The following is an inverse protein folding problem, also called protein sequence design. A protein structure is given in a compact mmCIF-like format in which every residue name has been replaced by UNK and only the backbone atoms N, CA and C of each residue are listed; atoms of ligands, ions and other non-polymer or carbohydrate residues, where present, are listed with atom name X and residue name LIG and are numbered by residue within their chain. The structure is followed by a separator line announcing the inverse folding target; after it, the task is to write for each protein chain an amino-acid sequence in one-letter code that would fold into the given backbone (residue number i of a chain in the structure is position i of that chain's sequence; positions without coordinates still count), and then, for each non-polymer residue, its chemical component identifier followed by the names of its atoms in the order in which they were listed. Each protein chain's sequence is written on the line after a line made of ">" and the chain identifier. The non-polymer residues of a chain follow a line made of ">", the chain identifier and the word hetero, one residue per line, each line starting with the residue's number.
data_IF_207855129148
#
_entry.id   IF_207855129148
#
_cell.length_a   1.000
_cell.length_b   1.000
_cell.length_c   1.000
_cell.angle_alpha   90.00
_cell.angle_beta   90.00
_cell.angle_gamma   90.00
#
_symmetry.space_group_name_H-M   'P 1'
#
loop_
_entity.id
_entity.type
_entity.pdbx_description
1 polymer ?
#
# COMPACT_ATOMS: atom_id res chain seq x y z
N UNK A 1 -15.78 -27.30 1.08
CA UNK A 1 -14.40 -26.84 0.75
C UNK A 1 -13.81 -26.77 -0.23
N UNK A 2 -13.81 -27.77 -1.60
CA UNK A 2 -13.22 -27.32 -2.51
C UNK A 2 -13.48 -26.35 -3.60
N UNK A 3 -15.10 -26.56 -3.50
CA UNK A 3 -15.53 -24.69 -4.04
C UNK A 3 -15.07 -23.29 -3.83
N UNK A 4 -14.87 -23.25 -2.35
CA UNK A 4 -14.37 -22.32 -1.86
C UNK A 4 -13.41 -21.81 -1.99
N UNK A 5 -12.09 -23.02 -2.33
CA UNK A 5 -10.65 -22.78 -2.85
C UNK A 5 -11.14 -22.83 -4.19
N UNK A 6 -11.40 -23.22 -4.90
CA UNK A 6 -11.41 -22.82 -6.34
C UNK A 6 -12.08 -21.20 -6.65
N UNK A 7 -12.54 -21.02 -6.01
CA UNK A 7 -13.54 -19.60 -6.02
C UNK A 7 -12.26 -18.33 -5.67
N UNK A 8 -11.08 -18.85 -4.62
CA UNK A 8 -9.40 -18.38 -4.50
C UNK A 8 -8.73 -18.63 -5.37
N UNK A 9 -8.92 -19.49 -5.94
CA UNK A 9 -7.94 -19.57 -6.95
C UNK A 9 -8.43 -18.48 -8.13
N UNK A 10 -9.33 -18.33 -8.56
CA UNK A 10 -9.56 -17.92 -9.92
C UNK A 10 -8.96 -16.41 -9.71
N UNK A 11 -8.22 -16.04 -10.86
CA UNK A 11 -8.01 -14.80 -11.09
C UNK A 11 -8.90 -13.46 -11.07
N UNK A 12 -10.18 -13.64 -11.29
CA UNK A 12 -11.05 -12.53 -10.73
C UNK A 12 -11.19 -12.36 -9.23
N UNK A 13 -10.86 -13.18 -8.97
CA UNK A 13 -10.92 -13.11 -7.02
C UNK A 13 -9.52 -12.35 -7.07
N UNK A 14 -8.10 -12.39 -7.12
CA UNK A 14 -7.43 -11.47 -6.80
C UNK A 14 -7.43 -9.72 -7.25
N UNK A 15 -8.34 -9.61 -8.49
CA UNK A 15 -8.62 -8.64 -8.97
C UNK A 15 -10.22 -7.66 -8.57
N UNK A 16 -10.71 -8.28 -7.49
CA UNK A 16 -11.88 -8.10 -7.26
C UNK A 16 -10.92 -7.61 -5.50
N UNK A 17 -10.24 -8.39 -4.75
CA UNK A 17 -9.53 -7.68 -3.59
C UNK A 17 -8.37 -6.69 -3.95
N UNK A 18 -7.69 -6.34 -5.01
CA UNK A 18 -6.60 -5.32 -5.35
C UNK A 18 -7.49 -4.11 -5.95
N UNK A 19 -8.45 -4.24 -6.50
CA UNK A 19 -9.68 -3.17 -6.78
C UNK A 19 -10.23 -2.94 -5.42
N UNK A 20 -10.41 -3.10 -4.78
CA UNK A 20 -11.36 -3.06 -3.35
C UNK A 20 -10.18 -2.15 -2.49
N UNK A 21 -9.06 -3.03 -2.25
CA UNK A 21 -7.90 -2.39 -1.83
C UNK A 21 -7.34 -0.77 -1.93
N UNK A 22 -7.55 -1.02 -3.70
CA UNK A 22 -7.37 0.24 -4.40
C UNK A 22 -8.06 1.31 -3.96
N UNK A 23 -9.17 1.09 -4.17
CA UNK A 23 -10.83 2.17 -3.71
C UNK A 23 -10.60 2.56 -2.15
N UNK A 24 -10.37 1.57 -1.30
CA UNK A 24 -10.03 1.83 0.26
C UNK A 24 -8.75 3.35 0.26
N UNK A 25 -7.52 2.82 -0.19
CA UNK A 25 -6.30 4.04 -0.23
C UNK A 25 -6.68 5.16 -1.13
N UNK A 26 -7.72 4.95 -2.16
CA UNK A 26 -7.65 6.36 -2.66
C UNK A 26 -8.56 6.85 -1.87
N UNK A 27 -9.72 6.70 -1.09
CA UNK A 27 -10.75 7.37 -0.41
C UNK A 27 -10.01 7.59 0.68
N UNK A 28 -9.14 6.76 1.12
CA UNK A 28 -7.71 7.00 2.32
C UNK A 28 -7.77 8.78 2.13
N UNK A 29 -6.63 8.58 0.78
CA UNK A 29 -5.84 9.82 0.38
C UNK A 29 -6.80 10.74 0.34
N UNK A 30 -8.06 10.86 -0.31
CA UNK A 30 -8.70 11.67 -0.50
C UNK A 30 -9.22 12.44 0.63
N UNK A 31 -9.83 11.70 1.63
CA UNK A 31 -9.46 12.22 2.80
C UNK A 31 -8.78 13.40 3.62
N UNK A 32 -7.43 13.01 3.48
CA UNK A 32 -6.54 13.52 3.49
C UNK A 32 -6.12 14.64 2.97
N UNK A 33 -6.20 14.26 1.76
CA UNK A 33 -5.43 15.46 0.82
C UNK A 33 -6.15 16.81 1.00
N UNK A 34 -6.78 17.43 1.72
CA UNK A 34 -7.54 18.78 2.02
C UNK A 34 -7.20 19.01 3.75
N UNK A 35 -6.62 18.07 4.38
CA UNK A 35 -5.85 18.59 5.40
C UNK A 35 -4.79 19.41 5.40
N UNK A 36 -4.15 21.01 5.71
CA UNK A 36 -3.30 21.55 5.44
C UNK A 36 -1.65 20.62 5.88
N UNK A 37 -0.76 21.04 4.60
CA UNK A 37 0.67 20.22 4.97
C UNK A 37 1.18 20.39 6.05
N UNK A 38 1.14 21.35 6.77
CA UNK A 38 2.03 21.37 8.47
C UNK A 38 2.26 20.19 9.26
N UNK A 39 1.30 19.35 9.24
CA UNK A 39 1.83 17.99 10.05
C UNK A 39 2.18 17.08 9.37
N UNK A 40 3.76 16.90 9.99
CA UNK A 40 4.48 16.51 9.48
C UNK A 40 4.27 14.46 9.20
N UNK A 41 2.94 14.00 10.42
CA UNK A 41 2.34 13.09 10.51
C UNK A 41 1.94 12.84 9.24
N UNK A 42 0.13 13.92 9.17
CA UNK A 42 -0.23 13.65 7.74
C UNK A 42 0.17 13.78 6.35
N UNK A 43 1.97 14.25 5.93
CA UNK A 43 2.79 14.60 5.12
C UNK A 43 3.28 12.92 5.28
N UNK A 44 3.63 12.24 6.29
CA UNK A 44 4.03 10.52 5.74
C UNK A 44 2.82 9.86 5.53
N UNK A 45 1.90 9.90 6.03
CA UNK A 45 0.83 9.30 5.68
C UNK A 45 -0.09 9.18 4.36
N UNK A 46 0.50 10.73 3.69
CA UNK A 46 -0.21 11.16 2.26
C UNK A 46 1.11 9.85 1.62
N UNK A 47 2.37 9.77 2.18
CA UNK A 47 3.38 9.38 1.33
C UNK A 47 2.99 7.88 1.26
N UNK A 48 2.63 7.15 2.65
CA UNK A 48 2.18 5.94 2.49
C UNK A 48 0.99 5.22 1.40
N UNK A 49 0.43 6.51 1.71
CA UNK A 49 -1.08 5.79 0.98
C UNK A 49 -0.63 5.94 -0.96
N UNK A 50 -0.15 7.27 -0.91
CA UNK A 50 0.25 7.21 -2.35
C UNK A 50 1.54 5.87 -2.65
N UNK A 51 2.34 5.67 -2.09
CA UNK A 51 3.13 4.12 -2.28
C UNK A 51 2.15 3.01 -2.25
N UNK A 52 1.40 3.09 -1.46
CA UNK A 52 0.39 1.87 -1.70
C UNK A 52 -0.15 1.58 -2.95
N UNK A 53 -1.22 3.15 -3.08
CA UNK A 53 -1.19 2.96 -4.37
C UNK A 53 -0.74 2.81 -5.22
N UNK A 54 0.63 2.99 -5.93
CA UNK A 54 1.44 2.76 -6.76
C UNK A 54 1.39 1.35 -6.90
N UNK A 55 1.82 0.75 -5.80
CA UNK A 55 1.44 -0.64 -5.79
C UNK A 55 0.64 -1.76 -5.81
N UNK A 56 -0.24 -1.17 -5.56
CA UNK A 56 -1.99 -1.80 -6.07
C UNK A 56 -2.26 -1.34 -7.56
N UNK A 57 -2.19 -0.12 -7.98
CA UNK A 57 -2.21 0.11 -9.47
C UNK A 57 -1.30 -0.74 -10.20
N UNK A 58 -0.25 -0.60 -10.14
CA UNK A 58 0.69 -1.02 -10.74
C UNK A 58 0.66 -2.94 -10.80
N UNK A 59 0.42 -3.55 -9.57
CA UNK A 59 -0.18 -4.85 -9.98
C UNK A 59 -1.66 -4.90 -10.57
N UNK A 60 -2.61 -4.01 -10.43
CA UNK A 60 -3.71 -4.21 -11.24
C UNK A 60 -3.64 -4.01 -12.85
N UNK A 61 -2.80 -2.79 -12.99
CA UNK A 61 -2.37 -2.76 -14.77
C UNK A 61 -1.59 -3.77 -15.54
N UNK A 62 -0.86 -4.74 -14.61
CA UNK A 62 -0.05 -5.41 -14.88
C UNK A 62 -0.57 -6.61 -15.78
N UNK A 63 -1.87 -7.33 -14.39
CA UNK A 63 -2.68 -7.74 -15.07
C UNK A 63 -3.41 -8.26 -16.17
N UNK A 64 -3.90 -6.75 -16.35
CA UNK A 64 -5.33 -5.98 -17.64
C UNK A 64 -3.93 -5.88 -18.60
N UNK A 65 -2.36 -5.99 -18.26
CA UNK A 65 -1.54 -6.13 -19.59
C UNK A 65 -1.92 -4.93 -20.33
N UNK A 66 -2.24 -3.62 -19.90
CA UNK A 66 -2.46 -2.67 -20.17
C UNK A 66 -1.24 -1.68 -21.06
N UNK A 67 -1.00 -1.22 -21.72
CA UNK A 67 -0.20 -0.17 -22.47
C UNK A 67 0.67 0.92 -21.32
N UNK A 68 2.05 1.00 -21.29
CA UNK A 68 2.91 0.62 -22.04
C UNK A 68 3.42 -1.00 -22.26
N UNK A 69 2.65 -1.38 -21.15
CA UNK A 69 3.51 -3.21 -21.26
C UNK A 69 3.77 -3.63 -19.43
N UNK A 70 3.70 -4.79 -19.68
CA UNK A 70 3.75 -5.62 -17.92
C UNK A 70 4.70 -5.57 -17.09
N UNK A 71 6.35 -5.19 -17.92
CA UNK A 71 7.61 -4.90 -17.32
C UNK A 71 7.12 -3.04 -16.61
N UNK A 72 6.99 -2.49 -17.44
CA UNK A 72 6.51 -0.64 -16.78
C UNK A 72 5.43 -1.33 -15.61
N UNK A 73 4.61 -2.03 -15.53
CA UNK A 73 3.65 -1.85 -14.54
C UNK A 73 3.86 -2.41 -13.43
N UNK A 74 4.66 -3.72 -13.70
CA UNK A 74 5.82 -4.65 -12.43
C UNK A 74 6.68 -3.31 -11.94
N UNK A 75 7.09 -2.70 -12.56
CA UNK A 75 8.75 -1.62 -12.38
C UNK A 75 7.57 -0.40 -11.39
N UNK A 76 6.44 -0.44 -11.66
CA UNK A 76 6.03 1.13 -10.88
C UNK A 76 5.20 0.13 -9.56
N UNK A 77 4.68 -1.19 -9.52
CA UNK A 77 4.21 -1.28 -8.50
C UNK A 77 5.71 -1.30 -7.48
N UNK A 78 6.37 -2.25 -8.10
CA UNK A 78 7.76 -2.32 -7.32
C UNK A 78 8.62 -1.09 -6.73
N UNK A 79 7.94 0.45 -7.26
CA UNK A 79 8.80 1.35 -6.97
C UNK A 79 7.50 1.75 -5.35
N UNK A 80 6.46 1.05 -5.63
CA UNK A 80 5.19 1.29 -4.21
C UNK A 80 5.86 0.63 -3.46
N UNK A 81 5.88 -0.40 -2.97
CA UNK A 81 6.60 -1.65 -2.57
C UNK A 81 7.99 -1.60 -1.96
N UNK A 82 8.66 -0.78 -2.49
CA UNK A 82 10.18 -0.44 -2.17
C UNK A 82 9.92 1.13 -1.01
N UNK A 83 8.40 1.95 -1.24
CA UNK A 83 8.86 3.13 -0.44
C UNK A 83 8.02 2.87 0.57
N UNK A 84 6.66 1.83 0.46
CA UNK A 84 5.93 1.55 1.67
C UNK A 84 7.26 1.55 3.26
N UNK A 85 8.14 0.84 3.10
CA UNK A 85 8.50 0.54 4.62
C UNK A 85 8.98 1.81 5.48
N UNK A 86 9.48 2.94 4.22
CA UNK A 86 10.05 3.74 4.78
C UNK A 86 9.12 4.90 4.92
N UNK A 87 8.07 4.97 4.37
CA UNK A 87 7.15 6.30 4.51
C UNK A 87 6.57 5.53 6.15
N UNK A 88 6.29 4.55 6.41
CA UNK A 88 5.03 4.10 7.38
C UNK A 88 6.54 4.81 8.33
N UNK A 89 7.73 4.22 8.59
CA UNK A 89 8.68 4.58 10.02
C UNK A 89 8.44 6.00 9.62
N UNK A 90 8.33 6.70 8.92
CA UNK A 90 8.51 8.00 8.97
C UNK A 90 7.08 8.32 9.62
N UNK A 91 5.77 7.71 9.31
CA UNK A 91 4.98 7.66 9.61
C UNK A 91 4.57 7.79 11.67
N UNK A 92 5.01 6.21 11.80
CA UNK A 92 5.64 5.89 12.65
C UNK A 92 6.63 6.98 13.90
N UNK A 93 7.29 7.51 13.83
CA UNK A 93 8.40 8.37 13.88
C UNK A 93 7.82 9.81 14.46
N UNK A 94 7.01 9.87 13.25
CA UNK A 94 5.90 11.38 13.42
C UNK A 94 5.19 11.14 14.61
N UNK A 95 3.89 9.88 14.35
CA UNK A 95 3.19 9.70 15.62
C UNK A 95 3.75 9.51 17.04
N UNK A 96 4.80 8.76 17.13
CA UNK A 96 5.60 8.50 18.38
C UNK A 96 6.34 9.50 18.91
N UNK A 97 6.54 10.85 18.13
CA UNK A 97 7.23 11.72 18.21
C UNK A 97 8.72 11.72 18.71
N UNK A 98 9.07 11.18 17.95
CA UNK A 98 10.52 10.35 18.26
C UNK A 98 11.45 11.44 17.29
N UNK A 99 12.06 12.07 17.99
CA UNK A 99 12.86 13.81 17.32
C UNK A 99 14.33 13.21 16.95
N UNK A 100 15.06 14.27 15.75
CA UNK A 100 16.08 13.98 15.14
C UNK A 100 16.61 12.12 14.47
N UNK A 101 15.63 11.58 14.16
CA UNK A 101 15.61 10.52 12.69
C UNK A 101 15.14 11.48 11.64
N UNK A 102 15.08 12.30 11.09
CA UNK A 102 14.60 12.76 9.65
C UNK A 102 16.21 12.15 9.11
N UNK A 103 17.40 12.48 9.03
CA UNK A 103 18.16 12.14 8.23
C UNK A 103 18.77 11.10 8.05
N UNK A 104 18.21 10.46 9.29
CA UNK A 104 18.33 8.55 9.39
C UNK A 104 17.30 8.12 7.80
N UNK A 105 16.00 8.58 8.36
CA UNK A 105 15.40 8.16 7.35
C UNK A 105 15.84 8.55 5.69
N UNK A 106 15.78 9.87 5.68
CA UNK A 106 16.01 10.26 4.38
C UNK A 106 17.44 9.41 4.39
N UNK A 107 18.40 9.04 4.66
CA UNK A 107 19.42 8.21 4.34
C UNK A 107 18.77 6.69 3.81
N UNK A 108 17.87 6.34 4.81
CA UNK A 108 16.92 5.13 4.45
C UNK A 108 16.81 5.09 2.61
N UNK A 109 15.53 6.46 2.47
CA UNK A 109 15.14 6.39 1.52
C UNK A 109 16.13 6.47 0.16
N UNK A 110 16.98 7.09 0.30
CA UNK A 110 17.98 7.66 -0.35
C UNK A 110 18.91 5.70 -1.00
N UNK A 111 18.98 5.33 -0.11
CA UNK A 111 19.64 4.08 -0.16
C UNK A 111 18.36 2.96 -0.91
N UNK A 112 17.44 2.79 -0.43
CA UNK A 112 16.26 2.32 -1.49
C UNK A 112 16.04 2.71 -2.69
N UNK A 113 16.05 3.85 -3.28
CA UNK A 113 15.86 4.64 -4.20
C UNK A 113 17.03 4.29 -5.24
N UNK A 114 18.40 4.04 -4.58
CA UNK A 114 19.68 3.97 -5.41
C UNK A 114 18.88 2.11 -5.72
N UNK A 115 19.10 1.48 -4.82
CA UNK A 115 18.64 -0.31 -5.03
C UNK A 115 17.56 -0.70 -5.75
N UNK A 116 16.72 0.25 -5.53
CA UNK A 116 15.28 0.52 -6.79
C UNK A 116 15.87 0.29 -8.12
N UNK A 117 16.78 1.68 -8.61
CA UNK A 117 17.34 2.19 -9.61
C UNK A 117 18.06 0.98 -10.10
N UNK A 118 18.78 0.28 -9.21
CA UNK A 118 19.57 -0.66 -9.91
C UNK A 118 19.00 -2.07 -10.01
N UNK A 119 17.79 -2.45 -9.48
CA UNK A 119 17.25 -2.91 -9.79
C UNK A 119 16.76 -3.11 -10.81
N UNK A 120 15.40 -2.08 -11.46
CA UNK A 120 15.07 -1.67 -12.35
C UNK A 120 15.87 -2.13 -13.91
N UNK A 121 17.36 -2.03 -13.25
CA UNK A 121 18.12 -2.12 -15.20
C UNK A 121 18.80 -3.44 -14.85
N UNK A 122 19.33 -3.88 -13.82
CA UNK A 122 19.95 -5.35 -13.54
C UNK A 122 19.24 -6.49 -13.04
N UNK A 123 17.60 -6.41 -12.11
CA UNK A 123 16.83 -7.45 -12.00
C UNK A 123 17.87 -8.00 -10.82
N UNK A 124 18.50 -7.75 -10.08
CA UNK A 124 19.67 -8.54 -9.52
C UNK A 124 18.81 -8.51 -7.86
N UNK A 125 17.84 -7.99 -7.46
CA UNK A 125 16.90 -8.61 -6.53
C UNK A 125 15.84 -9.10 -6.73
N UNK A 126 14.80 -8.67 -8.15
CA UNK A 126 13.75 -9.55 -8.37
C UNK A 126 13.86 -8.90 -9.78
N UNK A 127 13.58 -9.81 -11.07
CA UNK A 127 13.38 -9.68 -12.01
C UNK A 127 12.37 -9.34 -12.15
N UNK A 128 11.97 -8.94 -13.37
CA UNK A 128 10.62 -9.00 -14.01
C UNK A 128 9.74 -10.19 -14.40
N UNK A 129 8.57 -10.64 -13.38
CA UNK A 129 8.28 -11.82 -13.43
C UNK A 129 7.65 -12.49 -14.52
N UNK A 130 7.85 -14.00 -14.98
CA UNK A 130 7.52 -14.22 -16.36
C UNK A 130 5.76 -15.14 -15.95
N UNK A 131 5.56 -14.69 -16.97
CA UNK A 131 3.85 -14.97 -17.01
C UNK A 131 3.51 -16.71 -17.66
N UNK A 132 2.74 -17.06 -16.84
CA UNK A 132 2.71 -18.58 -17.38
C UNK A 132 1.21 -18.21 -17.82
N UNK A 133 0.23 -18.90 -18.23
CA UNK A 133 -0.52 -19.32 -18.70
C UNK A 133 -1.40 -20.72 -18.18
N UNK A 134 -1.92 -20.43 -17.37
CA UNK A 134 -2.70 -21.57 -16.69
C UNK A 134 -4.09 -22.41 -17.76
N UNK A 135 -4.18 -23.75 -17.25
CA UNK A 135 -4.96 -24.98 -18.46
C UNK A 135 -6.05 -23.46 -18.32
N UNK A 136 -6.79 -22.61 -17.39
CA UNK A 136 -8.31 -22.10 -17.38
C UNK A 136 -7.92 -20.52 -18.43
N UNK A 137 -6.78 -20.31 -19.34
CA UNK A 137 -6.91 -19.46 -19.88
C UNK A 137 -6.24 -18.27 -19.54
N UNK A 138 -6.14 -18.21 -18.04
CA UNK A 138 -6.05 -17.49 -17.29
C UNK A 138 -4.31 -17.05 -16.82
N UNK A 139 -4.03 -15.98 -16.58
CA UNK A 139 -2.08 -15.69 -16.52
C UNK A 139 -1.92 -15.48 -15.11
N UNK A 140 -0.81 -16.55 -14.82
CA UNK A 140 -0.39 -16.39 -13.34
C UNK A 140 1.26 -15.76 -14.11
N UNK A 141 1.78 -14.90 -12.36
CA UNK A 141 2.75 -14.63 -12.52
C UNK A 141 3.87 -15.22 -11.69
N UNK A 142 5.01 -15.81 -12.25
CA UNK A 142 6.14 -16.51 -11.59
C UNK A 142 7.04 -15.58 -11.12
N UNK A 143 7.30 -15.37 -9.53
CA UNK A 143 8.66 -14.23 -9.01
C UNK A 143 9.52 -15.05 -8.88
N UNK A 144 10.74 -14.87 -9.51
CA UNK A 144 11.99 -15.42 -9.15
C UNK A 144 13.00 -15.08 -8.13
N UNK A 145 12.42 -14.89 -6.94
CA UNK A 145 13.28 -14.09 -6.06
C UNK A 145 15.47 -14.45 -5.98
N UNK A 146 15.73 -13.29 -6.13
CA UNK A 146 17.56 -13.92 -6.31
C UNK A 146 18.16 -13.72 -4.99
N UNK A 147 19.17 -14.53 -4.62
CA UNK A 147 19.94 -14.34 -3.19
C UNK A 147 20.11 -12.78 -2.58
N UNK A 148 19.86 -11.69 -3.16
CA UNK A 148 20.35 -10.44 -2.72
C UNK A 148 18.53 -9.80 -2.29
N UNK A 149 17.90 -10.37 -2.95
CA UNK A 149 16.51 -9.80 -2.46
C UNK A 149 16.07 -10.78 -0.72
N UNK A 150 16.55 -11.71 -0.57
CA UNK A 150 16.39 -12.33 0.82
C UNK A 150 17.60 -11.70 1.77
N UNK A 151 18.40 -11.06 1.51
CA UNK A 151 19.20 -9.78 2.24
C UNK A 151 18.59 -8.57 2.19
N UNK A 152 18.20 -8.20 0.80
CA UNK A 152 17.50 -6.89 1.49
C UNK A 152 16.38 -7.15 2.56
N UNK A 153 15.08 -8.48 2.36
CA UNK A 153 14.36 -8.60 3.02
C UNK A 153 14.37 -8.72 4.56
N UNK A 154 15.57 -9.03 4.94
CA UNK A 154 16.01 -9.42 6.12
C UNK A 154 16.93 -8.33 6.97
N UNK A 155 17.43 -6.96 5.92
CA UNK A 155 17.81 -5.79 5.92
C UNK A 155 16.13 -4.47 6.48
N UNK A 156 15.29 -4.96 5.88
CA UNK A 156 14.23 -4.10 6.37
C UNK A 156 13.24 -4.57 7.24
N UNK A 157 13.21 -6.16 8.07
CA UNK A 157 12.99 -6.93 8.82
C UNK A 157 13.43 -6.79 9.94
N UNK A 158 15.47 -6.50 9.65
CA UNK A 158 15.92 -5.73 10.82
C UNK A 158 15.58 -4.33 11.22
N UNK A 159 14.84 -3.54 10.22
CA UNK A 159 14.45 -1.87 10.10
C UNK A 159 13.18 -2.22 11.19
N UNK A 160 12.13 -2.65 11.22
CA UNK A 160 10.82 -3.04 11.40
C UNK A 160 11.23 -3.66 12.83
N UNK A 161 11.59 -4.62 13.02
CA UNK A 161 12.39 -4.47 14.30
C UNK A 161 12.56 -3.77 14.98
N UNK A 162 13.59 -2.60 15.07
CA UNK A 162 14.25 -1.60 15.32
C UNK A 162 12.88 -0.63 15.21
N UNK A 163 12.34 -0.42 14.60
CA UNK A 163 11.49 0.68 14.36
C UNK A 163 10.11 0.47 15.83
N UNK A 164 9.98 -1.14 15.60
CA UNK A 164 9.12 -1.62 16.72
C UNK A 164 9.31 -1.85 18.07
N UNK A 165 10.82 -1.85 18.77
CA UNK A 165 11.17 -1.65 19.77
C UNK A 165 11.39 -0.67 20.14
N UNK A 166 11.99 0.47 19.07
CA UNK A 166 11.87 1.69 19.33
C UNK A 166 9.96 2.44 19.44
N UNK A 167 9.27 1.64 19.31
CA UNK A 167 7.95 2.30 19.33
C UNK A 167 7.17 1.65 20.57
N UNK A 168 7.89 0.27 21.34
CA UNK A 168 7.51 -0.54 22.10
C UNK A 168 8.00 0.48 23.88
N UNK A 169 9.20 0.82 23.44
CA UNK A 169 9.95 1.82 24.33
C UNK A 169 9.62 2.84 25.06
N UNK A 170 9.01 3.41 23.55
CA UNK A 170 8.63 4.90 24.39
C UNK A 170 6.85 4.37 24.80
N UNK A 171 6.18 3.40 24.19
CA UNK A 171 4.86 3.06 24.30
C UNK A 171 4.56 2.51 25.54
N UNK A 172 5.85 2.00 26.02
CA UNK A 172 5.51 1.04 27.28
C UNK A 172 5.20 2.32 29.14
N UNK A 173 5.31 3.59 28.63
CA UNK A 173 5.08 4.33 29.72
C UNK A 173 3.44 4.88 29.41
N UNK A 174 2.81 4.96 28.05
CA UNK A 174 1.85 5.27 27.92
C UNK A 174 0.88 4.33 27.36
N UNK A 175 -0.44 3.70 28.23
CA UNK A 175 -1.36 2.48 27.95
C UNK A 175 -2.47 3.14 26.43
N UNK A 176 -2.49 4.47 26.55
CA UNK A 176 -3.47 4.42 25.54
C UNK A 176 -2.46 4.63 23.91
N UNK A 177 -1.52 5.39 23.68
CA UNK A 177 -0.63 5.09 22.55
C UNK A 177 -0.56 3.35 22.17
N UNK A 178 -0.63 2.48 23.02
CA UNK A 178 -0.41 1.02 22.88
C UNK A 178 -1.34 0.86 22.26
N UNK A 179 -2.61 1.06 22.62
CA UNK A 179 -4.19 0.40 22.24
C UNK A 179 -4.39 1.45 20.91
N UNK A 180 -3.75 2.32 20.31
CA UNK A 180 -3.90 3.41 19.25
C UNK A 180 -3.35 2.26 18.44
N UNK A 181 -1.93 2.34 18.59
CA UNK A 181 -1.16 1.84 17.17
C UNK A 181 -0.90 0.24 17.11
N UNK A 182 -1.22 -0.46 18.38
CA UNK A 182 -1.42 -2.53 18.24
C UNK A 182 -1.59 -2.94 16.38
N UNK A 183 -3.08 -2.07 16.00
CA UNK A 183 -3.63 -3.03 14.37
C UNK A 183 -2.63 -2.23 13.68
N UNK A 184 -2.25 -1.05 13.62
CA UNK A 184 -1.37 -0.83 12.41
C UNK A 184 -0.04 -1.92 12.50
N UNK A 185 0.74 -1.62 13.20
CA UNK A 185 1.90 -2.82 13.52
C UNK A 185 1.40 -4.10 13.38
N UNK A 186 0.20 -4.68 13.83
CA UNK A 186 -0.65 -6.20 13.17
C UNK A 186 -0.72 -5.84 11.32
N UNK A 187 -1.27 -4.62 11.00
CA UNK A 187 -0.96 -4.73 9.85
C UNK A 187 0.00 -4.49 8.96
N UNK A 188 0.74 -3.63 9.75
CA UNK A 188 2.34 -3.70 8.80
C UNK A 188 3.16 -5.48 8.67
N UNK A 189 2.84 -5.69 10.01
CA UNK A 189 3.43 -7.07 10.01
C UNK A 189 2.75 -8.10 8.59
N UNK A 190 1.24 -7.86 8.65
CA UNK A 190 0.48 -8.67 8.07
C UNK A 190 0.66 -8.50 6.36
N UNK A 191 1.06 -6.76 6.20
CA UNK A 191 1.34 -6.78 4.77
C UNK A 191 2.95 -6.92 4.25
N UNK A 192 4.02 -7.24 4.80
CA UNK A 192 5.15 -8.02 4.86
C UNK A 192 5.04 -9.43 4.97
N UNK A 193 4.73 -10.09 5.86
CA UNK A 193 4.11 -11.42 5.50
C UNK A 193 4.04 -11.96 4.66
N UNK A 194 2.68 -11.36 4.19
CA UNK A 194 1.66 -11.20 3.08
C UNK A 194 2.76 -11.36 1.76
N UNK A 195 3.79 -10.13 1.66
CA UNK A 195 4.47 -10.38 0.31
C UNK A 195 5.69 -11.07 0.28
N UNK A 196 6.31 -11.42 1.74
CA UNK A 196 7.35 -12.30 1.48
C UNK A 196 6.81 -14.15 0.83
N UNK A 197 5.49 -14.40 1.75
CA UNK A 197 4.55 -15.29 1.37
C UNK A 197 4.69 -15.62 -0.10
N UNK A 198 4.17 -14.81 -0.97
CA UNK A 198 4.57 -14.63 -2.06
C UNK A 198 5.80 -15.05 -2.76
N UNK A 199 6.37 -14.92 -1.99
CA UNK A 199 7.80 -15.02 -3.42
C UNK A 199 8.42 -16.74 -2.65
N UNK A 200 7.73 -17.54 -1.48
CA UNK A 200 7.74 -18.56 -1.53
C UNK A 200 7.06 -19.61 -2.36
N UNK A 201 7.81 -21.03 -2.44
CA UNK A 201 7.26 -22.17 -3.65
C UNK A 201 5.42 -22.54 -3.26
N UNK A 202 5.18 -22.58 -2.14
CA UNK A 202 3.97 -22.54 -1.44
C UNK A 202 3.06 -21.56 -1.71
N UNK A 203 3.25 -20.18 -1.47
CA UNK A 203 2.95 -18.70 -1.86
C UNK A 203 2.06 -18.09 -2.92
N UNK A 204 2.45 -19.72 -4.11
CA UNK A 204 2.16 -18.73 -5.79
C UNK A 204 0.59 -18.68 -6.01
N UNK A 205 -0.18 -19.93 -4.68
CA UNK A 205 -1.64 -20.34 -5.35
C UNK A 205 -2.71 -19.04 -4.78
N UNK A 206 -1.98 -18.01 -3.98
CA UNK A 206 -2.91 -17.23 -3.11
C UNK A 206 -2.19 -15.89 -3.51
N UNK A 207 -3.54 -14.77 -3.07
CA UNK A 207 -2.99 -13.34 -3.55
C UNK A 207 -2.76 -13.25 -1.98
N UNK A 208 -2.14 -13.70 -0.93
CA UNK A 208 -1.49 -12.93 0.37
C UNK A 208 -0.93 -11.63 0.13
N UNK A 209 -0.01 -11.29 -0.84
CA UNK A 209 0.38 -10.03 -1.13
C UNK A 209 -1.08 -9.27 -0.37
N UNK A 210 -2.40 -9.18 -1.68
CA UNK A 210 -3.00 -8.28 -1.56
C UNK A 210 -3.75 -8.36 -0.39
N UNK A 211 -3.79 -9.29 0.36
CA UNK A 211 -5.18 -9.73 1.75
C UNK A 211 -3.75 -8.85 2.52
N UNK A 212 -2.72 -8.84 2.51
CA UNK A 212 -1.93 -8.02 3.39
C UNK A 212 -2.17 -6.67 3.29
N UNK A 213 -2.33 -6.50 1.88
CA UNK A 213 -3.00 -4.82 1.60
C UNK A 213 -4.41 -4.48 2.35
N UNK A 214 -5.56 -5.52 2.40
CA UNK A 214 -6.74 -5.52 2.77
C UNK A 214 -5.82 -4.94 4.48
N UNK A 215 -5.47 -6.49 4.78
CA UNK A 215 -5.35 -5.83 6.52
C UNK A 215 -4.93 -4.79 6.83
N UNK A 216 -3.64 -4.23 5.87
CA UNK A 216 -2.86 -2.95 6.15
C UNK A 216 -4.01 -1.49 5.92
N UNK A 217 -5.05 -1.69 5.09
CA UNK A 217 -5.81 -0.69 4.51
C UNK A 217 -6.91 -0.60 6.15
N UNK A 218 -7.32 -1.50 6.48
CA UNK A 218 -8.44 -1.69 7.80
C UNK A 218 -7.86 -1.27 8.71
N UNK A 219 -6.18 -1.56 9.19
CA UNK A 219 -5.25 -0.70 10.11
C UNK A 219 -4.92 0.49 10.37
N UNK A 220 -4.91 0.98 8.90
CA UNK A 220 -5.19 3.00 8.42
C UNK A 220 -6.29 3.15 8.98
N UNK A 221 -7.34 2.69 8.38
CA UNK A 221 -8.71 3.00 8.46
C UNK A 221 -8.82 3.43 10.05
N UNK A 222 -8.58 2.55 10.76
CA UNK A 222 -9.12 2.14 12.29
C UNK A 222 -8.13 3.30 12.98
N UNK A 223 -6.78 3.31 12.83
CA UNK A 223 -5.75 4.09 13.26
C UNK A 223 -6.17 5.30 13.36
N UNK A 224 -6.69 6.02 12.10
CA UNK A 224 -6.87 7.35 11.66
C UNK A 224 -8.29 7.75 12.20
N UNK A 225 -9.08 6.80 12.18
CA UNK A 225 -10.67 6.66 12.90
C UNK A 225 -10.33 6.90 14.71
N UNK A 226 -9.39 6.28 14.63
CA UNK A 226 -9.36 6.61 16.69
C UNK A 226 -8.56 7.52 17.03
N UNK A 227 -7.75 7.90 16.10
CA UNK A 227 -6.94 9.42 16.20
C UNK A 227 -6.98 10.89 15.87
N UNK A 228 -8.15 11.14 15.09
CA UNK A 228 -8.47 11.85 14.03
C UNK A 228 -10.05 12.21 13.94
N UNK A 229 -10.71 11.35 14.77
CA UNK A 229 -11.94 11.15 14.71
C UNK A 229 -12.84 12.46 15.00
N UNK A 230 -12.45 12.84 16.52
CA UNK A 230 -13.00 14.37 17.36
C UNK A 230 -12.34 15.99 16.52
N UNK A 231 -11.53 15.64 15.42
CA UNK A 231 -10.95 16.90 14.98
C UNK A 231 -11.42 16.90 13.05
N UNK A 232 -11.36 15.53 12.81
CA UNK A 232 -11.23 15.40 11.47
C UNK A 232 -12.89 15.34 11.06
N UNK A 233 -13.60 14.28 11.81
CA UNK A 233 -14.96 13.86 11.30
C UNK A 233 -16.15 15.06 10.53
N UNK A 234 -16.00 16.23 11.18
CA UNK A 234 -16.30 17.40 10.28
C UNK A 234 -15.63 17.61 8.82
N UNK A 235 -14.51 17.99 9.22
CA UNK A 235 -13.86 17.97 7.38
C UNK A 235 -13.71 16.74 6.50
N UNK A 236 -14.19 15.18 7.17
CA UNK A 236 -14.62 14.03 6.17
C UNK A 236 -16.13 14.28 5.65
N UNK A 237 -16.87 14.88 6.63
CA UNK A 237 -18.21 14.82 5.91
C UNK A 237 -18.23 15.98 4.98
N UNK A 238 -17.38 17.01 5.63
CA UNK A 238 -17.74 18.49 4.69
C UNK A 238 -16.70 17.48 2.99
N UNK A 239 -15.85 17.04 3.14
CA UNK A 239 -14.77 16.49 2.03
C UNK A 239 -15.97 15.74 1.26
N UNK A 240 -16.29 14.70 1.69
CA UNK A 240 -16.84 13.62 0.84
C UNK A 240 -18.45 14.65 0.24
N UNK A 241 -18.96 15.27 0.83
CA UNK A 241 -20.40 16.00 0.58
C UNK A 241 -19.63 16.62 -0.69
N UNK A 242 -18.37 17.71 -0.31
CA UNK A 242 -17.56 18.21 -1.63
C UNK A 242 -17.49 17.45 -2.89
N UNK A 243 -17.05 16.18 -2.50
CA UNK A 243 -16.87 15.33 -3.95
C UNK A 243 -18.03 14.72 -4.54
N UNK A 244 -18.83 14.17 -3.56
CA UNK A 244 -20.36 13.91 -4.09
C UNK A 244 -20.86 14.70 -4.52
N UNK A 245 -21.02 16.58 -4.61
CA UNK A 245 -21.65 17.39 -4.71
C UNK A 245 -20.51 17.91 -6.42
N UNK A 246 -19.50 17.81 -6.53
CA UNK A 246 -18.81 17.89 -7.27
C UNK A 246 -18.77 17.13 -8.57
N UNK A 247 -19.40 15.68 -7.92
CA UNK A 247 -19.02 14.50 -8.87
C UNK A 247 -20.50 14.59 -9.87
N UNK A 248 -21.78 15.39 -8.69
CA UNK A 248 -23.08 15.36 -9.20
C UNK A 248 -23.33 16.59 -10.10
N UNK A 249 -22.37 18.01 -9.81
CA UNK A 249 -22.60 18.83 -10.69
C UNK A 249 -22.35 18.61 -12.41
N UNK A 250 -20.87 17.55 -12.15
CA UNK A 250 -20.14 16.99 -13.48
C UNK A 250 -21.15 16.66 -14.39
N UNK A 251 -21.88 15.78 -13.99
CA UNK A 251 -22.68 14.80 -13.99
C UNK A 251 -24.41 15.15 -14.78
N UNK A 252 -24.60 16.26 -14.23
CA UNK A 252 -25.48 17.37 -14.35
C UNK A 252 -25.13 18.49 -15.36
N UNK A 253 -23.73 18.31 -15.61
CA UNK A 253 -23.84 20.10 -16.78
C UNK A 253 -23.79 18.97 -18.56
N UNK A 254 -24.01 17.80 -18.31
CA UNK A 254 -23.57 16.91 -19.94
C UNK A 254 -25.32 16.63 -20.13
N UNK A 255 -26.62 17.35 -19.58
CA UNK A 255 -27.43 17.54 -20.31
C UNK A 255 -27.66 19.04 -20.03
N UNK A 256 -28.21 19.39 -21.63
CA UNK A 256 -28.84 20.29 -22.31
C UNK A 256 -28.45 20.62 -23.96
N UNK A 257 -28.60 19.77 -24.52
CA UNK A 257 -29.32 21.01 -26.00
C UNK A 257 -29.62 19.35 -26.33
N UNK A 258 -30.64 19.46 -26.55
CA UNK A 258 -32.09 18.94 -27.72
C UNK A 258 -33.19 19.93 -27.48
N UNK A 259 -32.35 20.84 -28.60
CA UNK A 259 -33.91 21.95 -29.02
C UNK A 259 -34.34 21.13 -30.37
N UNK A 260 -35.75 21.09 -30.42
CA UNK A 260 -36.15 20.58 -31.42
C UNK A 260 -36.30 21.41 -32.44
N UNK A 261 -36.14 21.17 -33.59
CA UNK A 261 -36.60 21.82 -34.65
C UNK A 261 -37.91 21.10 -35.43
#
# INVERSE_FOLDING_TARGET
>A
MKDLMSLFMDGNFYMVISVGTFACYLFLLSCFISIPRNERVVYYLRVTLIALLCWTVGSVLMRLQISPGEAFWYQFSMLGLFIIPIAIYGFLFCVLEITGKGRFLNGCMLITLIVFVLNVFTGFLLPVPETQLLPDGSISYVYHARGAMWVWIAAELLLLIYVTVLAHNKIGTQYEYRRKLSPLLVGILLLFAGNIACLLPWGKDLPYDALGGVCMAISLVYVVYKQYFFSVSLRIMAGAVYFIATCKFRFTGVRISLEPV
#
